data_IF_868246760650
#
_entry.id   IF_868246760650
#
_cell.length_a   1.000
_cell.length_b   1.000
_cell.length_c   1.000
_cell.angle_alpha   90.00
_cell.angle_beta   90.00
_cell.angle_gamma   90.00
#
_symmetry.space_group_name_H-M   'P 1'
#
loop_
_entity.id
_entity.type
_entity.pdbx_description
1 polymer ?
#
# COMPACT_ATOMS: atom_id res chain seq x y z
N UNK A 1 21.65 -18.46 2.20
CA UNK A 1 20.23 -18.05 1.73
C UNK A 1 19.14 -18.74 1.97
N UNK A 2 18.27 -18.19 3.00
CA UNK A 2 17.12 -19.23 3.48
C UNK A 2 15.72 -18.61 2.57
N UNK A 3 15.36 -19.36 1.73
CA UNK A 3 14.29 -19.20 1.18
C UNK A 3 13.09 -19.87 1.30
N UNK A 4 12.21 -19.53 2.22
CA UNK A 4 11.00 -20.56 3.02
C UNK A 4 9.65 -20.16 1.59
N UNK A 5 9.13 -21.44 1.14
CA UNK A 5 8.53 -22.04 0.21
C UNK A 5 7.27 -22.13 0.99
N UNK A 6 6.42 -21.35 1.42
CA UNK A 6 5.08 -22.17 2.33
C UNK A 6 3.71 -21.99 1.66
N UNK A 7 3.10 -23.20 1.18
CA UNK A 7 1.55 -23.10 0.50
C UNK A 7 0.50 -22.74 0.97
N UNK A 8 0.81 -23.08 2.23
CA UNK A 8 -0.62 -22.88 3.43
C UNK A 8 -0.62 -22.41 4.43
N UNK A 9 -1.22 -21.36 4.89
CA UNK A 9 -1.83 -20.35 5.59
C UNK A 9 -0.43 -20.25 6.75
N UNK A 10 0.45 -19.72 6.19
CA UNK A 10 1.66 -19.72 7.38
C UNK A 10 1.47 -18.44 8.26
N UNK A 11 1.13 -18.72 9.43
CA UNK A 11 1.06 -17.93 11.09
C UNK A 11 2.18 -17.26 11.59
N UNK A 12 3.39 -17.07 10.70
CA UNK A 12 4.71 -16.34 10.95
C UNK A 12 4.65 -15.41 12.28
N UNK A 13 5.43 -15.88 12.99
CA UNK A 13 6.11 -14.46 14.24
C UNK A 13 6.65 -14.44 14.36
N UNK A 14 7.78 -13.05 14.62
CA UNK A 14 8.97 -12.98 15.48
C UNK A 14 10.06 -13.02 14.44
N UNK A 15 10.12 -12.97 13.13
CA UNK A 15 11.19 -13.43 12.13
C UNK A 15 11.84 -12.75 11.45
N UNK A 16 12.97 -13.01 11.01
CA UNK A 16 13.78 -12.21 10.45
C UNK A 16 14.27 -12.82 9.03
N UNK A 17 13.53 -12.62 7.79
CA UNK A 17 14.10 -13.11 6.81
C UNK A 17 14.16 -13.00 5.38
N UNK A 18 15.39 -13.02 3.99
CA UNK A 18 15.98 -12.22 3.23
C UNK A 18 14.43 -12.47 2.29
N UNK A 19 13.74 -13.38 1.88
CA UNK A 19 13.30 -13.86 0.60
C UNK A 19 11.94 -14.65 1.84
N UNK A 20 10.82 -14.37 1.27
CA UNK A 20 9.65 -15.09 1.58
C UNK A 20 8.38 -15.24 0.15
N UNK A 21 8.12 -16.50 0.06
CA UNK A 21 7.05 -16.91 -1.13
C UNK A 21 6.10 -17.57 -0.72
N UNK A 22 5.15 -16.64 -0.22
CA UNK A 22 3.86 -17.44 0.35
C UNK A 22 2.32 -17.40 -0.37
N UNK A 23 1.85 -18.28 -0.58
CA UNK A 23 0.57 -18.74 -0.83
C UNK A 23 -0.55 -18.09 -0.65
N UNK A 24 -1.84 -18.93 -0.13
CA UNK A 24 -3.14 -18.04 0.56
C UNK A 24 -3.19 -17.53 1.73
N UNK A 25 -3.64 -16.51 1.95
CA UNK A 25 -4.13 -15.82 2.93
C UNK A 25 -3.59 -15.64 4.24
N UNK A 26 -2.13 -15.26 4.02
CA UNK A 26 -1.24 -15.29 5.43
C UNK A 26 -1.52 -14.25 6.20
N UNK A 27 -1.31 -14.56 8.00
CA UNK A 27 -1.55 -13.36 8.27
C UNK A 27 0.03 -13.14 9.57
N UNK A 28 0.57 -12.38 9.40
CA UNK A 28 2.20 -11.94 9.86
C UNK A 28 1.75 -10.83 10.81
N UNK A 29 2.49 -10.63 11.84
CA UNK A 29 2.75 -9.67 12.79
C UNK A 29 4.39 -10.00 13.46
N UNK A 30 4.56 -8.54 13.62
CA UNK A 30 6.23 -8.33 13.76
C UNK A 30 6.97 -8.94 12.90
N UNK A 31 7.44 -7.99 11.68
CA UNK A 31 8.42 -8.73 10.87
C UNK A 31 9.47 -7.97 10.33
N UNK A 32 10.29 -8.13 10.15
CA UNK A 32 11.49 -7.44 9.10
C UNK A 32 11.99 -8.29 7.89
N UNK A 33 12.28 -7.83 6.70
CA UNK A 33 12.05 -8.72 5.94
C UNK A 33 12.70 -7.79 4.69
N UNK A 34 13.49 -8.08 3.53
CA UNK A 34 14.03 -7.67 2.88
C UNK A 34 13.36 -7.62 1.08
N UNK A 35 12.51 -8.94 0.83
CA UNK A 35 11.39 -9.27 -0.06
C UNK A 35 11.07 -10.25 0.22
N UNK A 36 9.61 -9.69 -0.08
CA UNK A 36 8.16 -10.61 -0.30
C UNK A 36 7.49 -10.69 -1.36
N UNK A 37 7.19 -11.87 -1.72
CA UNK A 37 6.11 -11.83 -2.63
C UNK A 37 4.87 -12.83 -1.94
N UNK A 38 3.79 -12.42 -2.28
CA UNK A 38 2.87 -13.22 -1.42
C UNK A 38 1.18 -13.10 -2.41
N UNK A 39 0.61 -14.16 -2.60
CA UNK A 39 -0.43 -14.60 -3.51
C UNK A 39 -1.61 -13.62 -2.63
N UNK A 40 -2.93 -14.45 -2.46
CA UNK A 40 -4.04 -14.03 -2.06
C UNK A 40 -4.50 -13.27 -0.75
N UNK A 41 -5.10 -12.25 -0.37
CA UNK A 41 -5.33 -11.69 0.93
C UNK A 41 -4.77 -12.02 2.05
N UNK A 42 -3.30 -11.56 1.68
CA UNK A 42 -2.35 -11.39 2.59
C UNK A 42 -2.88 -10.12 3.90
N UNK A 43 -2.69 -10.17 5.13
CA UNK A 43 -3.06 -9.55 6.05
C UNK A 43 -1.69 -9.19 6.93
N UNK A 44 -1.13 -8.17 7.46
CA UNK A 44 -0.20 -7.61 7.81
C UNK A 44 -0.36 -6.42 8.73
N UNK A 45 0.31 -6.56 9.86
CA UNK A 45 0.52 -5.85 11.16
C UNK A 45 1.97 -5.82 11.61
N UNK A 46 2.31 -4.86 12.05
CA UNK A 46 3.69 -4.20 11.88
C UNK A 46 4.85 -4.61 11.40
N UNK A 47 4.86 -4.34 10.22
CA UNK A 47 5.97 -5.03 9.63
C UNK A 47 6.83 -3.45 8.88
N UNK A 48 8.40 -4.32 8.51
CA UNK A 48 9.13 -3.43 7.96
C UNK A 48 9.35 -4.15 6.47
N UNK A 49 9.43 -3.35 5.38
CA UNK A 49 9.93 -4.34 4.38
C UNK A 49 10.65 -3.35 3.47
N UNK A 50 11.39 -3.76 2.65
CA UNK A 50 12.22 -3.19 1.47
C UNK A 50 11.53 -3.37 0.39
N UNK A 51 10.98 -4.40 -0.32
CA UNK A 51 10.19 -4.80 -1.36
C UNK A 51 9.19 -5.92 -1.47
N UNK A 52 7.88 -5.19 -1.89
CA UNK A 52 6.75 -6.43 -1.77
C UNK A 52 6.11 -6.30 -3.43
N UNK A 53 5.60 -7.96 -2.88
CA UNK A 53 4.54 -7.78 -4.29
C UNK A 53 3.97 -8.94 -3.69
N UNK A 54 2.21 -8.05 -3.77
CA UNK A 54 1.48 -8.62 -3.17
C UNK A 54 0.41 -9.08 -4.51
N UNK A 55 -0.33 -10.27 -4.43
CA UNK A 55 -1.55 -10.59 -5.30
C UNK A 55 -2.53 -9.67 -5.11
N UNK A 56 -4.19 -10.24 -4.69
CA UNK A 56 -5.70 -10.07 -4.87
C UNK A 56 -5.39 -9.32 -3.37
N UNK A 57 -6.55 -8.45 -2.94
CA UNK A 57 -7.07 -7.46 -2.15
C UNK A 57 -5.44 -7.91 -0.65
N UNK A 58 -4.34 -7.17 -0.25
CA UNK A 58 -3.88 -7.13 0.95
C UNK A 58 -4.35 -6.37 1.50
N UNK A 59 -4.39 -6.53 3.16
CA UNK A 59 -4.10 -5.61 3.58
C UNK A 59 -3.20 -5.23 4.85
N UNK A 60 -3.04 -4.05 5.21
CA UNK A 60 -2.32 -3.83 6.00
C UNK A 60 -2.32 -2.82 7.15
N UNK A 61 -1.72 -3.38 8.32
CA UNK A 61 -2.00 -2.00 9.20
C UNK A 61 -0.70 -1.82 9.46
N UNK A 62 0.00 -0.80 10.06
CA UNK A 62 1.23 -0.07 10.92
C UNK A 62 1.81 -0.48 10.46
N UNK A 63 2.47 -0.31 9.41
CA UNK A 63 4.10 -0.89 8.86
C UNK A 63 4.19 0.16 7.92
N UNK A 64 6.05 -0.16 7.75
CA UNK A 64 6.74 0.99 7.03
C UNK A 64 7.22 0.45 5.50
N UNK A 65 7.57 1.07 4.57
CA UNK A 65 7.98 -0.32 3.28
C UNK A 65 8.74 0.81 2.15
N UNK A 66 9.83 0.35 1.44
CA UNK A 66 10.42 1.11 0.45
C UNK A 66 9.39 1.18 -1.08
N UNK A 67 9.56 0.09 -1.14
CA UNK A 67 8.52 -0.03 -2.53
C UNK A 67 7.23 -1.49 -2.46
N UNK A 68 6.21 -1.12 -3.21
CA UNK A 68 5.21 -1.75 -2.99
C UNK A 68 4.59 -2.15 -4.45
N UNK A 69 3.77 -3.68 -4.88
CA UNK A 69 3.21 -3.67 -5.88
C UNK A 69 2.02 -4.26 -5.76
N UNK A 70 1.25 -4.03 -5.80
CA UNK A 70 0.02 -5.04 -6.31
C UNK A 70 -0.44 -5.12 -7.37
N UNK A 71 -1.20 -6.71 -7.41
CA UNK A 71 -1.33 -7.04 -8.81
C UNK A 71 -3.44 -6.88 -9.24
N UNK A 72 -3.55 -7.01 -7.92
CA UNK A 72 -5.34 -7.30 -8.14
C UNK A 72 -5.86 -6.67 -6.99
N UNK A 73 -7.68 -6.30 -7.51
CA UNK A 73 -8.51 -6.05 -6.53
C UNK A 73 -8.61 -5.37 -5.34
N UNK A 74 -8.64 -3.67 -5.30
CA UNK A 74 -8.90 -3.63 -4.53
C UNK A 74 -8.34 -3.46 -2.58
N UNK A 75 -7.40 -3.13 -2.90
CA UNK A 75 -5.95 -3.51 -1.60
C UNK A 75 -6.51 -2.43 -0.78
N UNK A 76 -6.43 -2.81 0.89
CA UNK A 76 -7.36 -1.79 1.61
C UNK A 76 -6.00 -1.65 2.54
N UNK A 77 -5.59 0.03 2.71
CA UNK A 77 -4.39 0.48 3.78
C UNK A 77 -5.11 1.46 4.86
N UNK A 78 -4.91 1.04 6.07
CA UNK A 78 -4.99 1.32 7.31
C UNK A 78 -4.07 1.57 8.25
N UNK A 79 -3.74 2.85 8.89
CA UNK A 79 -3.15 3.03 9.54
C UNK A 79 -3.88 3.06 11.13
N UNK A 80 -3.29 1.91 11.99
CA UNK A 80 -3.81 1.61 13.19
C UNK A 80 -3.08 1.90 14.74
N UNK A 81 -2.77 3.27 14.86
CA UNK A 81 -2.49 3.84 15.89
C UNK A 81 -1.50 5.42 15.67
N UNK A 82 -1.97 6.42 16.13
CA UNK A 82 -1.71 8.13 16.00
C UNK A 82 -0.06 7.89 16.43
N UNK A 83 1.20 7.96 15.61
CA UNK A 83 2.61 8.08 16.10
C UNK A 83 3.34 7.44 14.96
N UNK A 84 2.96 6.32 14.44
CA UNK A 84 4.19 6.17 13.41
C UNK A 84 4.07 6.15 12.15
N UNK A 85 4.81 7.30 11.78
CA UNK A 85 4.49 7.06 10.18
C UNK A 85 4.88 5.71 9.18
N UNK A 86 3.55 5.29 8.83
CA UNK A 86 3.96 4.27 7.82
C UNK A 86 4.31 4.96 6.59
N UNK A 87 5.68 4.84 6.17
CA UNK A 87 5.84 6.00 4.77
C UNK A 87 6.30 4.98 4.07
N UNK A 88 5.66 5.15 3.04
CA UNK A 88 5.43 4.18 1.56
C UNK A 88 6.28 5.24 0.55
N UNK A 89 7.44 4.71 0.15
CA UNK A 89 7.98 5.68 -0.91
C UNK A 89 7.35 5.41 -2.51
N UNK A 90 6.89 4.30 -2.65
CA UNK A 90 6.54 3.82 -4.21
C UNK A 90 5.14 2.58 -3.91
N UNK A 91 4.15 2.85 -4.27
CA UNK A 91 3.11 1.85 -4.37
C UNK A 91 2.97 2.45 -6.06
N UNK A 92 2.38 0.94 -6.22
CA UNK A 92 1.96 0.48 -7.40
C UNK A 92 0.96 -0.58 -7.57
N UNK A 93 -0.46 0.17 -7.64
CA UNK A 93 -1.87 -0.37 -7.28
C UNK A 93 -2.21 -0.35 -8.79
N UNK A 94 -3.15 -1.82 -9.20
CA UNK A 94 -3.91 -2.04 -10.04
C UNK A 94 -5.08 -0.80 -10.57
N UNK A 95 -6.18 -1.71 -9.62
CA UNK A 95 -7.82 -1.15 -9.35
C UNK A 95 -8.18 -0.09 -8.87
N UNK A 96 -8.84 -0.58 -7.70
CA UNK A 96 -8.92 0.77 -6.66
C UNK A 96 -8.49 0.58 -5.27
N UNK A 97 -7.34 1.06 -4.89
CA UNK A 97 -6.39 0.97 -3.58
C UNK A 97 -7.30 2.59 -2.96
N UNK A 98 -7.92 1.48 -1.61
CA UNK A 98 -8.39 2.22 -0.96
C UNK A 98 -7.33 3.05 0.85
N UNK A 99 -6.67 4.10 0.55
CA UNK A 99 -5.99 4.29 1.46
C UNK A 99 -5.97 5.43 2.60
N UNK A 100 -5.92 5.17 4.01
CA UNK A 100 -6.48 6.06 5.12
C UNK A 100 -5.48 6.38 6.08
N UNK A 101 -5.68 7.78 6.67
CA UNK A 101 -4.54 8.45 7.66
C UNK A 101 -3.13 7.76 7.65
N UNK A 102 -2.41 8.13 5.95
CA UNK A 102 -1.30 7.75 5.88
C UNK A 102 -0.08 8.40 5.09
N UNK A 103 1.05 8.37 4.80
CA UNK A 103 1.90 9.30 4.00
C UNK A 103 2.28 8.61 2.82
N UNK A 104 2.46 8.86 1.97
CA UNK A 104 3.05 8.59 0.24
C UNK A 104 3.60 9.61 -0.14
N UNK A 105 5.19 9.01 -0.87
CA UNK A 105 5.71 10.10 -1.84
C UNK A 105 4.60 10.11 -2.79
N UNK A 106 5.08 8.58 -3.74
CA UNK A 106 4.43 8.68 -5.31
C UNK A 106 3.53 6.67 -5.11
N UNK A 107 2.48 7.76 -5.67
CA UNK A 107 1.22 6.23 -5.78
C UNK A 107 0.96 6.60 -7.49
N UNK A 108 1.22 5.30 -8.20
CA UNK A 108 0.39 4.99 -9.26
C UNK A 108 -0.30 3.73 -9.44
N UNK A 109 -1.96 4.10 -9.81
CA UNK A 109 -2.88 3.99 -9.44
C UNK A 109 -3.45 3.96 -11.13
N UNK A 110 -4.22 2.79 -11.53
CA UNK A 110 -4.08 2.32 -12.62
C UNK A 110 -6.23 2.90 -12.53
N UNK A 111 -6.16 2.47 -11.59
CA UNK A 111 -8.31 3.47 -11.68
C UNK A 111 -8.38 3.89 -11.08
N UNK A 112 -9.60 4.40 -10.03
CA UNK A 112 -9.79 5.14 -8.80
C UNK A 112 -8.92 5.02 -7.68
N UNK A 113 -8.13 5.55 -7.05
CA UNK A 113 -7.90 5.49 -5.87
C UNK A 113 -8.53 6.17 -4.80
N UNK A 114 -8.77 6.05 -3.58
CA UNK A 114 -9.48 6.78 -2.32
C UNK A 114 -8.64 7.18 -1.45
N UNK A 115 -8.52 8.33 -1.23
CA UNK A 115 -7.32 8.82 -0.56
C UNK A 115 -8.39 9.52 0.94
N UNK A 116 -8.19 9.20 2.16
CA UNK A 116 -8.73 9.64 3.36
C UNK A 116 -7.42 10.05 4.09
N UNK A 117 -7.96 11.17 4.61
CA UNK A 117 -6.98 11.74 6.02
C UNK A 117 -5.66 11.28 5.79
N UNK A 118 -5.11 12.00 4.72
CA UNK A 118 -3.78 11.36 4.02
C UNK A 118 -2.99 12.40 3.02
N UNK A 119 -2.04 12.40 3.22
CA UNK A 119 -0.63 13.38 2.24
C UNK A 119 0.27 12.79 1.19
N UNK A 120 0.30 12.89 0.11
CA UNK A 120 0.87 12.72 -0.85
C UNK A 120 1.29 13.61 -1.80
N UNK A 121 2.70 12.82 -1.89
CA UNK A 121 3.30 14.17 -3.10
C UNK A 121 3.52 13.92 -4.63
N UNK A 122 3.11 12.84 -4.97
CA UNK A 122 2.79 12.85 -6.84
C UNK A 122 1.86 11.57 -7.17
N UNK A 123 0.87 11.51 -7.79
CA UNK A 123 -0.36 11.02 -7.77
C UNK A 123 0.17 10.69 -9.72
N UNK A 124 0.17 9.20 -10.05
CA UNK A 124 -0.61 8.96 -11.54
C UNK A 124 -1.73 8.16 -11.44
N UNK A 125 -2.62 8.82 -11.48
CA UNK A 125 -3.64 8.01 -11.91
C UNK A 125 -4.83 7.84 -13.11
N UNK A 126 -5.21 6.48 -13.96
CA UNK A 126 -5.71 6.65 -15.22
C UNK A 126 -6.96 7.14 -14.81
N UNK A 127 -7.86 6.90 -13.96
CA UNK A 127 -8.85 7.33 -13.80
C UNK A 127 -9.49 8.33 -12.87
N UNK A 128 -10.55 9.06 -12.38
CA UNK A 128 -11.12 9.78 -11.69
C UNK A 128 -10.64 9.39 -10.09
N UNK A 129 -9.84 10.12 -9.46
CA UNK A 129 -9.57 9.72 -8.09
C UNK A 129 -10.20 11.26 -6.64
N UNK A 130 -10.51 10.10 -5.62
CA UNK A 130 -10.99 10.52 -4.52
C UNK A 130 -10.40 10.95 -3.50
N UNK A 131 -10.24 12.46 -3.21
CA UNK A 131 -9.70 13.35 -2.24
C UNK A 131 -10.71 13.73 -0.67
N UNK A 132 -10.21 13.33 0.42
CA UNK A 132 -11.58 13.66 1.39
C UNK A 132 -10.30 13.84 2.43
N UNK A 133 -10.39 15.18 3.21
CA UNK A 133 -9.72 15.42 3.93
C UNK A 133 -7.78 15.26 4.12
N UNK A 134 -7.19 16.26 2.85
CA UNK A 134 -6.28 14.89 2.52
C UNK A 134 -5.22 15.92 2.02
N UNK A 135 -4.14 15.80 1.27
CA UNK A 135 -3.45 16.99 0.53
C UNK A 135 -2.42 16.36 -0.47
N UNK A 136 -2.48 16.69 -1.50
CA UNK A 136 -1.52 16.51 -2.55
C UNK A 136 -0.43 17.07 -3.22
N UNK A 137 0.66 17.54 -3.24
CA UNK A 137 1.48 18.15 -4.41
C UNK A 137 1.25 18.20 -5.98
N UNK A 138 1.32 17.01 -6.22
CA UNK A 138 1.00 16.59 -7.97
C UNK A 138 0.00 15.54 -8.13
N UNK A 139 -1.03 15.74 -9.16
CA UNK A 139 -1.66 14.92 -9.89
C UNK A 139 -1.64 15.13 -11.28
N UNK A 140 -1.45 13.63 -11.60
CA UNK A 140 -1.59 13.51 -13.18
C UNK A 140 -2.90 12.40 -12.83
N UNK A 141 -4.28 12.93 -13.55
CA UNK A 141 -5.43 12.45 -13.28
C UNK A 141 -5.78 11.95 -15.24
N UNK A 142 -5.85 10.91 -16.01
CA UNK A 142 -7.24 10.90 -16.93
C UNK A 142 -8.09 11.68 -17.34
N UNK A 143 -8.93 11.87 -15.77
CA UNK A 143 -9.72 12.06 -15.62
C UNK A 143 -9.83 13.27 -14.51
N UNK A 144 -11.28 14.18 -14.18
CA UNK A 144 -11.10 15.10 -13.17
C UNK A 144 -11.32 14.84 -11.92
N UNK A 145 -10.51 14.85 -10.79
CA UNK A 145 -10.28 14.42 -9.54
C UNK A 145 -11.51 14.86 -8.46
N UNK A 146 -12.30 13.96 -7.52
CA UNK A 146 -12.90 14.77 -6.93
C UNK A 146 -12.44 15.00 -5.42
N UNK A 147 -12.21 15.96 -4.69
CA UNK A 147 -12.31 17.20 -3.68
C UNK A 147 -13.13 17.30 -2.56
N UNK A 148 -12.76 16.99 -1.62
CA UNK A 148 -13.35 17.62 -0.26
C UNK A 148 -12.56 17.70 0.76
N UNK A 149 -12.45 19.08 1.38
CA UNK A 149 -11.97 19.49 2.55
C UNK A 149 -10.36 19.35 2.27
N UNK A 150 -9.75 19.33 0.92
CA UNK A 150 -8.58 18.92 0.43
C UNK A 150 -7.50 19.36 -0.14
N UNK A 151 -6.30 19.97 -0.08
CA UNK A 151 -5.38 20.86 -0.73
C UNK A 151 -4.78 19.93 -1.59
N UNK A 152 -4.62 20.75 -2.77
CA UNK A 152 -4.09 20.64 -3.69
C UNK A 152 -2.91 21.66 -4.28
N UNK A 153 -1.61 21.63 -4.93
CA UNK A 153 -1.01 22.82 -5.16
C UNK A 153 -1.00 22.50 -6.95
N UNK A 154 -0.85 21.36 -7.65
CA UNK A 154 -0.42 21.16 -9.17
C UNK A 154 -1.54 19.98 -9.53
N UNK A 155 -2.47 20.28 -10.70
CA UNK A 155 -3.20 19.12 -11.28
C UNK A 155 -2.67 19.39 -12.61
N UNK A 156 -2.38 18.30 -13.69
CA UNK A 156 -2.57 17.87 -14.45
C UNK A 156 -3.65 16.90 -15.10
N UNK A 157 -4.43 16.93 -15.51
CA UNK A 157 -5.36 16.31 -16.44
C UNK A 157 -5.01 15.62 -17.75
#
# INVERSE_FOLDING_TARGET
>A
METLRDGETPRLKHTALEKLRVGESPRWRNFVLEKLRVGETPCWRNIALEKLRAGRNPRRTNSAMKKLRVGDESPRWRKVRVGEKSALEKLCAGETPHWSNSALEKLLAGETPCCIKSALEKLLAGDTPRWRNSALEKLRAGENPRWRNSAMEKLRV
#
